data_IF_254250894884
#
_entry.id   IF_254250894884
#
_cell.length_a   1.000
_cell.length_b   1.000
_cell.length_c   1.000
_cell.angle_alpha   90.00
_cell.angle_beta   90.00
_cell.angle_gamma   90.00
#
_symmetry.space_group_name_H-M   'P 1'
#
loop_
_entity.id
_entity.type
_entity.pdbx_description
1 polymer ?
#
# COMPACT_ATOMS: atom_id res chain seq x y z
N UNK A 1 15.09 23.76 -18.12
CA UNK A 1 15.85 23.35 -17.47
C UNK A 1 15.27 21.51 -17.10
N UNK A 2 16.63 20.88 -17.42
CA UNK A 2 16.79 19.39 -16.50
C UNK A 2 16.65 19.15 -15.21
N UNK A 3 15.14 18.56 -14.72
CA UNK A 3 14.86 18.31 -13.28
C UNK A 3 15.83 17.66 -13.11
N UNK A 4 16.52 18.31 -11.80
CA UNK A 4 17.56 17.46 -11.38
C UNK A 4 16.66 16.21 -10.98
N UNK A 5 17.31 15.10 -10.72
CA UNK A 5 17.02 13.72 -10.37
C UNK A 5 17.02 13.60 -8.37
N UNK A 6 15.54 13.93 -8.12
CA UNK A 6 15.46 13.97 -6.73
C UNK A 6 16.18 12.42 -5.91
N UNK A 7 17.31 12.61 -4.72
CA UNK A 7 17.58 11.52 -4.03
C UNK A 7 16.63 10.73 -3.55
N UNK A 8 16.46 9.26 -3.91
CA UNK A 8 15.49 8.72 -3.69
C UNK A 8 15.74 8.68 -1.97
N UNK A 9 14.31 8.29 -1.52
CA UNK A 9 14.59 8.16 0.07
C UNK A 9 14.11 7.00 0.56
N UNK A 10 14.59 6.61 1.80
CA UNK A 10 14.25 5.34 2.46
C UNK A 10 12.64 5.11 2.41
N UNK A 11 12.48 3.24 1.55
CA UNK A 11 11.16 3.29 2.08
C UNK A 11 11.75 1.61 2.37
N UNK A 12 11.50 0.85 3.64
CA UNK A 12 11.81 -0.15 3.65
C UNK A 12 10.75 -0.76 4.45
N UNK A 13 9.90 -2.06 4.19
CA UNK A 13 8.97 -3.01 4.85
C UNK A 13 9.68 -4.43 5.06
N UNK A 14 9.57 -5.29 5.88
CA UNK A 14 10.11 -6.21 6.04
C UNK A 14 8.65 -7.23 6.65
N UNK A 15 8.51 -8.00 6.17
CA UNK A 15 7.44 -9.29 6.94
C UNK A 15 8.40 -10.90 6.44
N UNK A 16 7.74 -11.17 7.84
CA UNK A 16 8.02 -12.48 8.09
C UNK A 16 6.60 -13.04 8.80
N UNK A 17 6.24 -14.54 8.47
CA UNK A 17 4.98 -15.18 8.67
C UNK A 17 4.22 -16.08 8.18
N UNK A 18 3.31 -16.67 8.61
CA UNK A 18 2.19 -17.75 7.89
C UNK A 18 2.03 -17.26 6.75
N UNK A 19 1.99 -17.88 5.66
CA UNK A 19 1.53 -17.97 4.16
C UNK A 19 0.08 -18.59 4.47
N UNK A 20 -0.67 -17.14 4.50
CA UNK A 20 -2.42 -17.56 4.61
C UNK A 20 -3.04 -17.44 2.85
N UNK A 21 -2.43 -16.86 1.96
CA UNK A 21 -3.17 -17.02 0.72
C UNK A 21 -1.74 -16.44 -0.13
N UNK A 22 -2.37 -17.54 -1.35
CA UNK A 22 -1.15 -17.31 -2.65
C UNK A 22 -1.93 -17.20 -3.64
N UNK A 23 -2.17 -16.07 -4.70
CA UNK A 23 -2.59 -15.67 -5.79
C UNK A 23 -1.68 -14.78 -6.73
N UNK A 24 -0.34 -15.69 -6.84
CA UNK A 24 0.70 -15.56 -7.61
C UNK A 24 0.49 -16.64 -9.12
N UNK A 25 0.40 -15.63 -10.41
CA UNK A 25 0.07 -16.56 -11.36
C UNK A 25 0.81 -15.52 -12.78
N UNK A 26 1.03 -16.45 -13.75
CA UNK A 26 1.54 -16.32 -15.21
C UNK A 26 0.60 -15.67 -15.51
N UNK A 27 0.97 -14.37 -16.31
CA UNK A 27 0.35 -13.50 -17.35
C UNK A 27 1.66 -12.84 -18.42
N UNK A 28 0.64 -12.79 -19.40
CA UNK A 28 1.16 -12.18 -20.34
C UNK A 28 0.78 -10.67 -20.89
N UNK A 29 1.41 -9.45 -20.73
CA UNK A 29 0.93 -8.44 -21.92
C UNK A 29 0.48 -7.83 -22.61
N UNK A 30 -0.04 -6.82 -23.35
CA UNK A 30 -0.03 -6.82 -24.51
C UNK A 30 0.64 -6.63 -25.53
N UNK A 31 2.20 -6.50 -25.07
CA UNK A 31 3.28 -6.64 -26.09
C UNK A 31 4.05 -8.37 -26.01
N UNK A 32 3.17 -9.00 -25.62
CA UNK A 32 3.61 -10.20 -25.68
C UNK A 32 4.83 -11.21 -24.30
N UNK A 33 5.29 -9.69 -23.42
CA UNK A 33 5.92 -10.78 -22.86
C UNK A 33 5.22 -10.69 -20.87
N UNK A 34 5.96 -11.91 -21.01
CA UNK A 34 5.84 -12.72 -19.91
C UNK A 34 5.96 -12.21 -18.47
N UNK A 35 5.59 -11.83 -17.81
CA UNK A 35 4.66 -11.38 -16.52
C UNK A 35 4.23 -12.18 -15.18
N UNK A 36 4.86 -12.30 -14.00
CA UNK A 36 4.11 -12.85 -12.58
C UNK A 36 3.36 -11.59 -12.00
N UNK A 37 2.32 -11.79 -11.04
CA UNK A 37 1.93 -10.90 -10.91
C UNK A 37 0.79 -11.79 -9.86
N UNK A 38 0.83 -11.23 -8.53
CA UNK A 38 -0.78 -11.65 -7.68
C UNK A 38 -0.35 -11.00 -6.64
N UNK A 39 -0.59 -11.76 -4.90
CA UNK A 39 -0.63 -11.19 -3.48
C UNK A 39 -0.32 -12.35 -2.89
N UNK A 40 0.19 -11.80 -1.45
CA UNK A 40 0.47 -12.79 -0.63
C UNK A 40 0.17 -12.29 0.30
N UNK A 41 -0.39 -13.27 1.10
CA UNK A 41 -1.30 -12.81 2.35
C UNK A 41 -0.24 -13.31 3.51
N UNK A 42 0.31 -12.67 4.29
CA UNK A 42 0.83 -13.05 5.30
C UNK A 42 0.36 -12.68 6.55
N UNK A 43 0.52 -13.91 7.84
CA UNK A 43 0.45 -13.66 8.84
C UNK A 43 1.46 -13.40 10.04
N UNK A 44 1.49 -12.03 10.33
CA UNK A 44 2.24 -11.74 11.45
C UNK A 44 1.91 -11.67 12.80
N UNK A 45 2.57 -11.31 13.45
CA UNK A 45 1.52 -10.57 14.75
C UNK A 45 1.27 -10.34 15.08
N UNK A 46 0.10 -10.49 16.11
CA UNK A 46 -1.03 -10.03 16.56
C UNK A 46 -2.22 -10.56 15.28
N UNK A 47 -1.77 -11.41 15.26
CA UNK A 47 -3.14 -12.11 13.62
C UNK A 47 -3.34 -11.27 12.42
N UNK A 48 -2.45 -9.78 12.13
CA UNK A 48 -2.33 -9.30 11.31
C UNK A 48 -2.64 -9.92 9.62
N UNK A 49 -3.36 -9.87 9.03
CA UNK A 49 -3.03 -10.17 7.81
C UNK A 49 -2.77 -9.69 6.87
N UNK A 50 -1.49 -9.66 6.19
CA UNK A 50 -1.06 -8.31 5.46
C UNK A 50 -0.67 -8.75 3.92
N UNK A 51 -1.68 -8.15 3.10
CA UNK A 51 -1.53 -8.43 1.70
C UNK A 51 -0.19 -7.53 1.10
N UNK A 52 0.38 -8.16 0.56
CA UNK A 52 1.83 -8.06 -0.44
C UNK A 52 1.45 -8.42 -1.80
N UNK A 53 1.32 -7.52 -2.26
CA UNK A 53 1.35 -7.31 -4.03
C UNK A 53 2.72 -7.76 -4.71
N UNK A 54 3.18 -8.56 -5.91
CA UNK A 54 4.47 -9.25 -5.85
C UNK A 54 4.42 -9.03 -7.84
N UNK A 55 5.27 -8.25 -8.44
CA UNK A 55 5.54 -8.48 -9.81
C UNK A 55 6.82 -8.85 -10.11
N UNK A 56 6.62 -9.15 -11.14
CA UNK A 56 8.11 -9.50 -12.31
C UNK A 56 7.99 -9.62 -13.27
N UNK A 57 8.31 -8.79 -14.59
CA UNK A 57 8.96 -9.53 -16.14
C UNK A 57 9.89 -10.61 -15.53
N UNK A 58 9.55 -11.62 -16.99
CA UNK A 58 10.65 -12.93 -16.94
C UNK A 58 11.91 -12.58 -17.50
N UNK A 59 11.65 -11.10 -18.39
CA UNK A 59 13.10 -10.58 -18.87
C UNK A 59 13.49 -9.11 -18.30
N UNK A 60 14.73 -8.98 -17.86
CA UNK A 60 14.84 -7.45 -17.58
C UNK A 60 14.41 -6.52 -18.65
N UNK A 61 14.55 -4.97 -18.58
CA UNK A 61 14.80 -4.38 -20.08
C UNK A 61 16.23 -4.37 -20.51
N UNK A 62 16.72 -5.02 -20.43
CA UNK A 62 18.32 -5.67 -20.87
C UNK A 62 18.42 -7.10 -21.88
N UNK A 63 17.16 -7.24 -21.61
CA UNK A 63 16.80 -8.93 -21.99
C UNK A 63 17.71 -10.01 -21.69
N UNK A 64 18.18 -10.01 -20.21
CA UNK A 64 18.21 -10.71 -19.73
C UNK A 64 17.35 -11.41 -18.31
N UNK A 65 17.83 -13.10 -18.11
CA UNK A 65 16.65 -13.48 -17.13
C UNK A 65 16.26 -12.38 -16.09
N UNK A 66 15.78 -12.44 -15.63
CA UNK A 66 15.28 -12.24 -14.10
C UNK A 66 14.57 -12.84 -13.06
N UNK A 67 16.11 -12.40 -12.20
CA UNK A 67 16.33 -13.51 -10.99
C UNK A 67 15.15 -13.36 -10.04
N UNK A 68 14.46 -12.43 -10.11
CA UNK A 68 12.99 -11.97 -9.33
C UNK A 68 11.79 -12.98 -9.61
N UNK A 69 11.62 -12.92 -11.35
CA UNK A 69 11.00 -13.81 -11.74
C UNK A 69 11.16 -15.32 -11.42
N UNK A 70 12.15 -15.49 -11.60
CA UNK A 70 12.40 -17.08 -10.90
C UNK A 70 12.10 -17.61 -9.88
N UNK A 71 12.68 -16.94 -8.67
CA UNK A 71 11.83 -17.06 -7.52
C UNK A 71 10.89 -16.69 -7.19
N UNK A 72 9.82 -15.85 -7.97
CA UNK A 72 8.77 -16.05 -7.78
C UNK A 72 7.57 -16.81 -8.15
N UNK A 73 8.24 -17.59 -9.74
CA UNK A 73 7.85 -18.73 -10.12
C UNK A 73 8.09 -20.02 -9.15
N UNK A 74 8.52 -20.19 -8.06
CA UNK A 74 8.26 -21.36 -7.00
C UNK A 74 8.03 -21.16 -6.23
N UNK A 75 7.49 -19.77 -6.13
CA UNK A 75 6.17 -19.78 -5.36
C UNK A 75 4.70 -19.97 -5.72
N UNK A 76 4.53 -20.30 -6.98
CA UNK A 76 3.55 -20.15 -7.77
C UNK A 76 2.40 -21.27 -7.07
N UNK A 77 3.13 -22.74 -6.36
CA UNK A 77 3.09 -23.72 -6.15
C UNK A 77 3.15 -24.08 -4.69
N UNK A 78 3.24 -22.60 -4.48
CA UNK A 78 3.62 -22.48 -2.81
C UNK A 78 2.74 -22.69 -2.02
N UNK A 79 2.74 -24.07 -0.83
CA UNK A 79 1.18 -24.14 0.09
C UNK A 79 0.82 -23.04 0.80
N UNK A 80 -0.83 -22.82 0.81
CA UNK A 80 -0.91 -21.77 1.75
C UNK A 80 -1.83 -22.32 2.87
N UNK A 81 -2.17 -21.59 4.07
CA UNK A 81 -2.88 -21.53 4.73
C UNK A 81 -4.77 -22.72 4.03
N UNK A 82 -4.99 -21.70 3.34
CA UNK A 82 -6.09 -21.96 2.16
C UNK A 82 -6.17 -23.17 2.06
N UNK A 83 -4.35 -23.84 1.33
CA UNK A 83 -4.53 -25.50 0.84
C UNK A 83 -4.64 -26.43 1.69
N UNK A 84 -3.57 -26.11 2.88
CA UNK A 84 -2.81 -27.50 3.95
C UNK A 84 -3.47 -26.90 5.20
N UNK A 85 -4.37 -25.75 5.83
CA UNK A 85 -4.52 -25.38 6.71
C UNK A 85 -3.18 -24.79 7.73
N UNK A 86 -3.52 -23.87 8.30
CA UNK A 86 -2.77 -22.89 9.30
C UNK A 86 -1.78 -23.53 10.01
N UNK A 87 -1.63 -24.52 9.95
CA UNK A 87 -1.01 -25.27 11.50
C UNK A 87 0.22 -25.90 10.16
N UNK A 88 0.06 -26.20 9.31
CA UNK A 88 0.51 -26.99 8.63
C UNK A 88 1.35 -26.10 6.99
N UNK A 89 0.59 -24.70 6.93
CA UNK A 89 1.24 -23.42 6.46
C UNK A 89 2.99 -22.93 6.76
N UNK A 90 3.89 -23.33 5.51
CA UNK A 90 4.91 -22.98 5.42
C UNK A 90 5.04 -21.18 5.83
N UNK A 91 6.06 -20.61 6.91
CA UNK A 91 6.46 -19.57 6.80
C UNK A 91 7.12 -18.69 5.66
N UNK A 92 6.94 -17.65 5.61
CA UNK A 92 7.59 -16.78 4.47
C UNK A 92 8.45 -15.35 4.98
N UNK A 93 9.45 -15.31 4.54
CA UNK A 93 9.87 -13.59 4.50
C UNK A 93 9.91 -12.74 3.07
N UNK A 94 9.25 -11.55 3.46
CA UNK A 94 9.56 -10.70 2.30
C UNK A 94 10.58 -9.74 3.01
N UNK A 95 11.22 -9.53 2.37
CA UNK A 95 12.62 -8.51 2.44
C UNK A 95 12.71 -7.07 1.20
N UNK A 96 12.72 -6.41 1.64
CA UNK A 96 12.87 -4.90 0.59
C UNK A 96 11.99 -4.43 0.44
N UNK A 97 10.22 -5.20 0.80
CA UNK A 97 9.00 -4.37 0.01
C UNK A 97 9.46 -2.79 0.58
N UNK A 98 7.90 -2.28 -0.14
CA UNK A 98 8.10 -0.58 0.36
C UNK A 98 6.45 -0.45 0.00
N UNK A 99 5.94 0.63 1.02
CA UNK A 99 4.86 1.22 1.14
C UNK A 99 4.76 1.87 -0.63
N UNK A 100 4.00 1.74 -1.04
CA UNK A 100 3.72 2.27 -2.80
C UNK A 100 2.49 3.19 -2.73
N UNK A 101 2.30 4.45 -3.34
CA UNK A 101 1.20 5.12 -3.40
C UNK A 101 0.28 3.85 -4.65
N UNK A 102 -1.13 3.74 -3.83
CA UNK A 102 -1.37 2.82 -4.44
C UNK A 102 -3.50 3.81 -4.99
N UNK A 103 -2.99 5.12 -4.84
CA UNK A 103 -4.30 6.49 -5.24
C UNK A 103 -4.98 5.85 -6.55
N UNK A 104 -6.56 6.18 -5.93
CA UNK A 104 -6.95 6.29 -7.20
C UNK A 104 -8.14 7.38 -7.43
N UNK A 105 -9.17 6.89 -8.71
CA UNK A 105 -10.28 8.04 -8.61
C UNK A 105 -11.16 7.40 -8.30
N UNK A 106 -11.97 7.50 -7.27
CA UNK A 106 -13.20 7.24 -6.94
C UNK A 106 -14.88 7.55 -7.69
N UNK A 107 -15.12 7.07 -8.42
CA UNK A 107 -16.30 7.75 -8.95
C UNK A 107 -17.75 8.05 -8.09
N UNK A 108 -18.01 7.10 -6.91
CA UNK A 108 -18.77 7.20 -6.19
C UNK A 108 -18.53 8.36 -5.23
N UNK A 109 -17.17 8.88 -4.93
CA UNK A 109 -16.77 9.97 -4.25
C UNK A 109 -16.54 11.38 -4.81
N UNK A 110 -16.43 11.30 -6.39
CA UNK A 110 -15.86 12.04 -7.06
C UNK A 110 -14.46 12.92 -6.87
N UNK A 111 -13.94 11.84 -6.52
CA UNK A 111 -12.35 12.51 -6.05
C UNK A 111 -11.36 11.61 -6.00
N UNK A 112 -9.98 11.90 -5.93
CA UNK A 112 -8.98 10.92 -5.63
C UNK A 112 -9.12 10.19 -4.08
N UNK A 113 -8.83 9.26 -4.16
CA UNK A 113 -8.93 8.24 -2.93
C UNK A 113 -7.76 8.32 -2.53
N UNK A 114 -6.72 8.75 -1.43
CA UNK A 114 -5.33 8.28 -1.29
C UNK A 114 -5.46 7.15 -0.59
N UNK A 115 -4.54 5.61 -1.37
CA UNK A 115 -4.18 4.71 -0.83
C UNK A 115 -2.99 4.52 -0.76
N UNK A 116 -2.83 3.10 -0.30
CA UNK A 116 -1.61 2.27 -0.16
C UNK A 116 -1.61 1.04 -0.51
N UNK A 117 -0.45 0.52 -0.98
CA UNK A 117 -0.12 -0.72 -0.72
C UNK A 117 1.05 -1.49 -0.69
N UNK A 118 1.62 -2.62 -0.28
CA UNK A 118 2.98 -2.95 0.52
C UNK A 118 3.30 -3.61 -1.37
N UNK A 119 4.37 -3.02 -1.78
CA UNK A 119 4.78 -3.83 -3.06
C UNK A 119 6.21 -4.38 -2.54
N UNK A 120 6.11 -6.05 -2.80
CA UNK A 120 7.42 -6.88 -2.95
C UNK A 120 7.62 -7.82 -3.42
N UNK A 121 8.86 -7.95 -3.64
CA UNK A 121 9.27 -9.60 -4.93
C UNK A 121 10.39 -9.92 -4.59
N UNK A 122 11.04 -9.69 -3.09
CA UNK A 122 11.81 -10.69 -2.64
C UNK A 122 11.19 -11.53 -1.26
N UNK A 123 10.59 -12.41 -2.26
CA UNK A 123 10.12 -13.37 -1.58
C UNK A 123 10.80 -15.26 -1.05
N UNK A 124 11.12 -15.37 0.06
CA UNK A 124 11.79 -16.45 0.52
C UNK A 124 11.12 -17.41 1.29
N UNK A 125 11.32 -18.75 1.27
CA UNK A 125 10.76 -19.69 2.50
C UNK A 125 11.64 -19.03 3.63
N UNK A 126 11.02 -19.14 5.13
CA UNK A 126 11.58 -19.00 6.72
C UNK A 126 11.27 -20.17 7.26
N UNK A 127 12.34 -20.40 8.04
CA UNK A 127 12.16 -21.62 9.03
C UNK A 127 11.05 -21.74 9.78
N UNK A 128 10.21 -22.98 10.21
CA UNK A 128 9.06 -23.31 10.71
C UNK A 128 8.82 -22.07 12.17
N UNK A 129 10.28 -22.25 12.86
CA UNK A 129 10.06 -21.70 13.85
C UNK A 129 10.88 -20.18 14.08
N UNK A 130 11.02 -19.69 12.79
CA UNK A 130 11.50 -18.00 12.98
C UNK A 130 10.25 -16.77 13.32
N UNK A 131 10.47 -16.44 13.85
CA UNK A 131 10.11 -15.03 14.54
C UNK A 131 9.77 -14.54 13.68
N UNK A 132 7.76 -14.23 14.05
CA UNK A 132 7.19 -13.12 13.10
C UNK A 132 8.21 -11.73 13.02
N UNK A 133 7.90 -11.16 11.74
CA UNK A 133 8.34 -9.97 11.97
C UNK A 133 7.19 -9.16 10.96
N UNK A 134 6.87 -7.50 11.34
CA UNK A 134 6.12 -6.17 10.78
C UNK A 134 6.96 -5.72 11.22
N UNK A 135 7.14 -4.83 10.28
CA UNK A 135 8.12 -3.44 10.42
C UNK A 135 8.28 -2.53 9.07
N UNK A 136 8.30 -1.24 9.07
CA UNK A 136 8.58 -0.37 8.28
C UNK A 136 9.79 0.70 8.73
N UNK A 137 10.46 0.99 7.72
CA UNK A 137 11.49 2.18 7.90
C UNK A 137 10.86 3.41 7.26
N UNK A 138 10.51 4.33 7.27
CA UNK A 138 10.24 5.66 5.88
C UNK A 138 11.08 6.20 6.44
N UNK A 139 11.68 7.43 5.52
CA UNK A 139 12.49 8.50 5.00
C UNK A 139 10.93 9.54 4.49
N UNK A 140 10.65 10.87 4.93
CA UNK A 140 10.20 11.73 4.23
C UNK A 140 10.14 13.18 4.48
N UNK A 141 9.40 13.89 4.27
CA UNK A 141 9.34 14.97 4.33
C UNK A 141 7.99 15.47 4.61
N UNK A 142 7.35 15.82 6.13
CA UNK A 142 7.14 16.36 6.72
C UNK A 142 5.84 17.04 6.11
N UNK A 143 4.71 17.07 5.44
CA UNK A 143 3.78 17.69 4.83
C UNK A 143 2.34 17.76 5.72
N UNK A 144 1.81 17.38 6.66
CA UNK A 144 0.87 17.99 8.19
C UNK A 144 1.09 17.01 9.41
N UNK A 145 0.99 17.39 10.20
CA UNK A 145 0.60 17.00 11.49
C UNK A 145 -0.78 16.99 12.15
N UNK A 146 -1.74 16.30 12.34
CA UNK A 146 -2.97 16.37 12.67
C UNK A 146 -3.52 15.53 13.41
N UNK A 147 -4.30 16.55 14.80
CA UNK A 147 -5.33 15.41 15.68
C UNK A 147 -6.36 14.74 15.16
N UNK A 148 -6.33 13.57 15.23
CA UNK A 148 -7.48 12.79 14.53
C UNK A 148 -9.19 12.72 15.37
N UNK A 149 -10.13 13.17 14.63
CA UNK A 149 -11.53 13.55 15.29
C UNK A 149 -12.56 12.65 15.24
N UNK A 150 -12.98 12.20 16.20
CA UNK A 150 -13.78 11.21 15.96
C UNK A 150 -15.08 11.32 15.46
N UNK A 151 -16.48 10.77 14.84
CA UNK A 151 -17.26 10.97 14.60
C UNK A 151 -18.40 11.96 15.06
N UNK A 152 -17.73 12.34 16.01
CA UNK A 152 -18.78 13.20 17.10
C UNK A 152 -18.17 14.50 17.10
N UNK A 153 -17.25 14.51 16.56
CA UNK A 153 -16.47 15.83 16.81
C UNK A 153 -14.90 15.73 18.08
N UNK A 154 -15.19 14.45 18.67
CA UNK A 154 -14.42 15.31 19.81
C UNK A 154 -12.62 14.40 19.46
N UNK A 155 -11.47 15.15 20.36
CA UNK A 155 -10.15 14.81 19.96
C UNK A 155 -9.88 13.30 20.64
N UNK A 156 -9.39 12.62 20.14
CA UNK A 156 -9.65 11.11 20.45
C UNK A 156 -7.76 10.84 20.82
N UNK A 157 -6.72 12.05 21.06
CA UNK A 157 -5.23 12.11 21.40
C UNK A 157 -4.77 11.38 20.13
N UNK A 158 -5.08 11.14 19.30
CA UNK A 158 -4.42 10.30 17.91
C UNK A 158 -3.95 11.13 17.29
N UNK A 159 -3.10 10.98 16.93
CA UNK A 159 -2.62 12.01 15.63
C UNK A 159 -2.01 11.11 14.11
N UNK A 160 -2.43 12.09 13.01
CA UNK A 160 -2.20 11.33 11.74
C UNK A 160 -0.51 12.58 11.05
N UNK A 161 0.08 11.73 10.98
CA UNK A 161 1.43 12.73 10.23
C UNK A 161 1.32 11.90 8.90
N UNK A 162 1.68 13.22 7.95
CA UNK A 162 1.33 12.91 6.38
C UNK A 162 2.92 13.20 6.11
N UNK A 163 3.66 11.99 5.74
CA UNK A 163 5.00 12.35 4.87
C UNK A 163 4.63 11.79 3.33
N UNK A 164 6.06 12.80 2.65
CA UNK A 164 5.97 12.82 1.31
C UNK A 164 7.32 12.43 0.88
N UNK A 165 7.58 10.89 0.25
CA UNK A 165 8.45 9.82 0.50
C UNK A 165 9.29 10.11 -1.16
N UNK A 166 10.19 10.19 -1.65
CA UNK A 166 10.86 10.24 -2.76
C UNK A 166 10.96 9.08 -3.46
N UNK A 167 10.32 8.44 -4.33
CA UNK A 167 10.70 6.99 -4.71
C UNK A 167 11.40 6.88 -5.50
N UNK A 168 11.41 5.70 -6.89
CA UNK A 168 12.22 5.66 -8.11
C UNK A 168 11.32 6.69 -8.89
N UNK A 169 11.69 6.91 -10.01
CA UNK A 169 12.06 8.21 -10.97
C UNK A 169 11.43 9.53 -10.40
N UNK A 170 11.47 9.65 -9.60
CA UNK A 170 10.98 11.36 -9.02
C UNK A 170 9.72 10.83 -8.51
N UNK A 171 9.04 10.18 -8.23
CA UNK A 171 7.96 9.58 -7.86
C UNK A 171 7.36 10.08 -6.34
N UNK A 172 6.94 10.64 -5.89
CA UNK A 172 6.35 10.76 -4.57
C UNK A 172 5.26 10.19 -4.11
N UNK A 173 5.58 9.21 -2.77
CA UNK A 173 4.49 8.92 -2.29
C UNK A 173 3.57 9.51 -0.77
N UNK A 174 2.32 9.73 -0.87
CA UNK A 174 1.91 10.53 0.36
C UNK A 174 1.59 9.30 0.89
N UNK A 175 2.57 9.45 2.44
CA UNK A 175 1.68 8.29 3.32
C UNK A 175 1.04 8.68 4.53
N UNK A 176 -0.08 8.51 5.07
CA UNK A 176 -0.34 8.76 6.62
C UNK A 176 0.04 7.75 7.70
N UNK A 177 0.76 8.42 8.41
CA UNK A 177 1.15 7.28 9.41
C UNK A 177 0.38 8.10 10.92
N UNK A 178 0.25 6.78 11.71
CA UNK A 178 -0.45 7.35 12.87
C UNK A 178 0.40 7.16 14.00
N UNK A 179 0.40 8.05 15.30
CA UNK A 179 0.84 8.02 16.80
C UNK A 179 -0.41 8.32 17.44
N UNK A 180 -0.38 7.14 18.59
CA UNK A 180 -0.99 7.19 19.99
C UNK A 180 -0.16 7.15 21.32
N UNK A 181 0.95 7.02 21.07
CA UNK A 181 2.10 7.06 22.37
C UNK A 181 2.01 8.16 22.92
N UNK A 182 1.76 8.82 24.17
CA UNK A 182 1.94 9.56 24.67
C UNK A 182 3.33 10.63 25.02
N UNK A 183 4.12 9.39 24.73
CA UNK A 183 5.28 9.79 24.88
C UNK A 183 5.69 10.38 23.32
N UNK A 184 5.66 9.42 21.79
CA UNK A 184 5.67 9.99 20.61
C UNK A 184 4.95 11.05 20.60
N UNK A 185 3.99 11.45 21.24
CA UNK A 185 2.54 12.69 20.89
C UNK A 185 3.34 13.64 21.44
N UNK A 186 3.95 13.44 22.35
CA UNK A 186 5.01 14.74 23.27
C UNK A 186 6.00 14.94 22.60
N UNK A 187 7.08 14.36 22.12
CA UNK A 187 8.16 14.34 21.20
C UNK A 187 8.15 14.89 20.06
N UNK A 188 6.83 14.05 19.29
CA UNK A 188 7.08 14.79 17.98
C UNK A 188 5.82 16.30 17.87
N UNK A 189 4.94 16.80 18.71
CA UNK A 189 4.54 17.98 18.86
C UNK A 189 5.48 19.12 19.45
N UNK A 190 6.70 19.02 20.28
CA UNK A 190 7.50 19.40 20.74
C UNK A 190 8.93 19.99 19.83
N UNK A 191 9.42 18.93 18.76
CA UNK A 191 10.27 18.98 18.16
C UNK A 191 10.06 18.53 16.51
N UNK A 192 9.13 18.60 15.89
CA UNK A 192 8.57 17.91 14.46
C UNK A 192 7.96 19.17 14.37
N UNK A 193 8.78 19.98 12.79
CA UNK A 193 7.79 20.79 12.27
C UNK A 193 7.81 20.30 10.57
N UNK A 194 6.51 21.10 9.77
CA UNK A 194 6.32 21.01 8.47
C UNK A 194 7.36 21.36 7.75
N UNK A 195 7.66 20.31 7.05
CA UNK A 195 8.80 20.59 6.28
C UNK A 195 10.29 19.98 6.59
N UNK A 196 10.14 19.61 7.66
CA UNK A 196 11.39 18.55 8.53
C UNK A 196 11.50 17.39 7.48
N UNK A 197 12.59 16.66 7.33
CA UNK A 197 12.89 15.39 7.17
C UNK A 197 13.28 14.20 7.96
N UNK A 198 12.27 13.74 8.23
CA UNK A 198 12.58 12.61 9.44
C UNK A 198 12.51 10.99 9.06
N UNK A 199 13.32 10.18 9.51
CA UNK A 199 13.24 9.04 9.30
C UNK A 199 12.11 8.04 10.19
N UNK A 200 11.05 7.37 10.06
CA UNK A 200 9.89 6.70 11.00
C UNK A 200 10.01 5.52 10.82
N UNK A 201 9.89 4.97 12.37
CA UNK A 201 9.93 3.57 12.00
C UNK A 201 8.55 2.79 12.86
N UNK A 202 8.20 1.88 12.35
CA UNK A 202 6.39 1.39 12.94
C UNK A 202 6.38 -0.08 12.58
N UNK A 203 5.09 -0.44 12.87
CA UNK A 203 4.42 -1.58 12.28
C UNK A 203 3.11 -1.13 11.41
N UNK A 204 2.53 -2.34 10.98
CA UNK A 204 1.34 -2.21 9.63
C UNK A 204 0.62 -2.92 10.27
N UNK A 205 -0.47 -2.20 10.95
CA UNK A 205 -2.11 -2.48 11.35
C UNK A 205 -2.79 -2.94 10.70
N UNK A 206 -2.99 -4.12 10.29
CA UNK A 206 -4.34 -4.51 8.92
C UNK A 206 -5.26 -5.74 9.69
N UNK A 207 -6.64 -5.09 10.35
CA UNK A 207 -7.55 -5.55 11.08
C UNK A 207 -8.45 -5.97 9.81
N UNK A 208 -9.31 -6.77 10.13
CA UNK A 208 -10.92 -7.24 9.56
C UNK A 208 -11.63 -7.41 10.64
N UNK A 209 -12.73 -6.35 10.30
CA UNK A 209 -14.17 -6.78 11.43
C UNK A 209 -14.56 -7.00 10.31
N UNK A 210 -15.72 -8.05 10.72
CA UNK A 210 -16.89 -8.57 9.96
C UNK A 210 -17.79 -8.02 11.22
N UNK A 211 -19.00 -7.44 10.07
CA UNK A 211 -20.20 -7.44 10.93
C UNK A 211 -21.63 -7.89 9.98
N UNK A 212 -22.33 -8.85 10.69
CA UNK A 212 -23.85 -9.45 10.21
C UNK A 212 -24.91 -8.37 10.02
N UNK A 213 -25.47 -8.27 9.88
CA UNK A 213 -26.60 -7.32 9.55
C UNK A 213 -27.39 -8.07 8.98
N UNK A 214 -28.38 -8.54 9.93
CA UNK A 214 -29.27 -8.78 9.47
C UNK A 214 -30.97 -7.99 8.81
N UNK A 215 -31.06 -8.03 7.84
CA UNK A 215 -32.16 -7.40 7.34
C UNK A 215 -33.59 -8.54 7.42
N UNK A 216 -34.80 -8.11 8.19
CA UNK A 216 -36.19 -8.73 8.15
C UNK A 216 -36.58 -8.55 6.76
N UNK A 217 -37.35 -9.36 6.33
CA UNK A 217 -38.52 -9.57 5.44
C UNK A 217 -40.14 -9.43 5.96
N UNK A 218 -40.81 -9.02 5.05
CA UNK A 218 -41.86 -9.15 5.41
C UNK A 218 -42.78 -10.87 5.86
N UNK A 219 -41.73 -11.63 5.14
CA UNK A 219 -42.32 -13.43 5.10
C UNK A 219 -40.75 -14.16 5.14
N UNK A 220 -40.36 -15.37 4.83
CA UNK A 220 -39.14 -15.55 5.33
C UNK A 220 -38.63 -15.73 5.93
N UNK A 221 -37.03 -16.26 5.87
CA UNK A 221 -36.29 -16.20 6.87
C UNK A 221 -35.02 -14.41 6.73
N UNK A 222 -34.75 -13.93 7.28
CA UNK A 222 -33.54 -12.54 7.51
C UNK A 222 -32.67 -13.27 6.23
N UNK A 223 -32.33 -12.04 5.36
CA UNK A 223 -31.47 -11.91 5.01
C UNK A 223 -30.14 -11.90 5.75
N UNK A 224 -29.11 -12.67 5.91
CA UNK A 224 -27.86 -12.22 6.50
C UNK A 224 -26.54 -11.34 5.39
N UNK A 225 -26.58 -9.98 5.46
CA UNK A 225 -25.71 -9.47 4.90
C UNK A 225 -24.26 -9.02 5.53
N UNK A 226 -22.88 -9.71 5.65
CA UNK A 226 -21.92 -9.56 5.88
C UNK A 226 -20.84 -8.29 5.52
N UNK A 227 -20.77 -7.64 6.30
CA UNK A 227 -19.74 -5.91 5.53
C UNK A 227 -18.52 -6.72 6.10
N UNK A 228 -17.81 -6.61 5.53
CA UNK A 228 -16.60 -6.53 6.08
C UNK A 228 -15.61 -5.14 6.03
N UNK A 229 -14.99 -4.79 7.61
CA UNK A 229 -14.65 -3.54 7.26
C UNK A 229 -13.11 -3.39 7.21
N UNK A 230 -12.11 -3.24 6.98
CA UNK A 230 -10.79 -3.43 6.94
C UNK A 230 -10.09 -2.01 7.36
N UNK A 231 -9.32 -2.14 8.65
CA UNK A 231 -8.59 -1.04 9.24
C UNK A 231 -7.14 -1.42 8.87
N UNK A 232 -6.36 0.02 8.11
CA UNK A 232 -4.91 -0.34 7.47
C UNK A 232 -4.22 1.04 8.08
N UNK A 233 -3.57 0.89 8.97
CA UNK A 233 -2.47 2.04 9.24
C UNK A 233 -1.06 1.50 9.66
N UNK A 234 -0.38 2.79 9.27
CA UNK A 234 1.05 2.66 9.69
C UNK A 234 1.45 3.12 10.80
N UNK A 235 1.57 2.69 11.64
CA UNK A 235 1.43 2.71 12.93
C UNK A 235 2.92 3.10 13.75
N UNK A 236 3.54 4.45 14.15
CA UNK A 236 4.71 5.01 14.24
C UNK A 236 5.12 4.33 15.66
N UNK A 237 6.13 3.74 15.59
CA UNK A 237 6.74 3.25 16.98
C UNK A 237 8.00 4.08 17.56
N UNK A 238 8.46 4.46 16.32
CA UNK A 238 10.13 5.37 16.60
C UNK A 238 10.22 6.40 15.53
N UNK A 239 11.21 7.35 15.87
CA UNK A 239 11.70 7.97 14.67
C UNK A 239 12.69 8.69 15.41
N UNK A 240 13.94 9.65 14.33
CA UNK A 240 15.04 9.95 14.19
C UNK A 240 14.32 11.60 14.77
N UNK A 241 15.59 11.74 15.40
CA UNK A 241 15.60 13.51 15.47
C UNK A 241 15.31 14.20 13.87
N UNK A 242 14.91 15.44 13.64
CA UNK A 242 14.17 16.14 12.50
C UNK A 242 15.87 16.87 12.15
N UNK A 243 15.28 16.93 10.70
CA UNK A 243 16.69 17.29 10.08
C UNK A 243 15.95 18.42 9.13
N UNK A 244 16.34 20.11 9.16
CA UNK A 244 15.60 21.00 9.22
C UNK A 244 15.65 21.43 7.42
N UNK A 245 14.66 22.20 6.81
CA UNK A 245 14.17 22.06 5.31
C UNK A 245 15.74 22.80 4.66
N UNK A 246 16.69 23.31 5.06
CA UNK A 246 17.75 23.93 4.69
C UNK A 246 18.48 22.76 4.58
N UNK A 247 19.02 21.89 5.46
CA UNK A 247 20.03 20.90 5.62
C UNK A 247 19.45 19.68 4.44
N UNK A 248 17.81 19.34 4.50
CA UNK A 248 17.47 18.15 4.20
C UNK A 248 18.11 18.05 2.53
N UNK A 249 18.08 19.65 1.52
CA UNK A 249 18.32 19.13 0.52
C UNK A 249 16.74 19.13 -0.08
N UNK A 250 16.08 18.95 0.65
CA UNK A 250 14.33 18.73 -0.32
C UNK A 250 13.62 19.75 -0.32
N UNK A 251 12.84 20.08 -0.91
CA UNK A 251 11.60 21.47 -0.89
C UNK A 251 10.14 20.68 -0.38
N UNK A 252 9.76 21.27 0.03
CA UNK A 252 8.06 20.89 0.54
C UNK A 252 7.53 21.06 -0.28
N UNK A 253 7.62 22.40 -1.12
CA UNK A 253 6.48 23.28 -2.10
C UNK A 253 6.70 22.41 -3.31
N UNK A 254 8.43 21.96 -3.39
CA UNK A 254 8.40 21.22 -4.93
C UNK A 254 7.90 19.51 -4.78
N UNK A 255 7.70 19.30 -3.84
CA UNK A 255 6.90 17.76 -3.58
C UNK A 255 6.27 17.63 -3.74
N UNK A 256 5.33 18.48 -3.02
CA UNK A 256 3.19 19.26 -3.31
C UNK A 256 3.05 19.06 -4.46
N UNK A 257 4.23 19.71 -5.47
CA UNK A 257 3.65 20.02 -6.96
C UNK A 257 4.01 19.01 -7.72
N UNK A 258 5.05 18.22 -7.73
CA UNK A 258 4.95 16.47 -7.93
C UNK A 258 3.74 15.77 -7.34
N UNK A 259 3.23 15.66 -6.06
CA UNK A 259 2.07 15.05 -5.87
C UNK A 259 1.15 15.64 -6.52
N UNK A 260 0.56 16.79 -6.56
CA UNK A 260 -0.41 17.62 -7.47
C UNK A 260 -0.49 17.29 -9.12
N UNK A 261 0.70 16.87 -10.03
CA UNK A 261 0.74 16.43 -11.22
C UNK A 261 0.94 14.75 -11.30
N UNK A 262 0.89 14.03 -10.30
CA UNK A 262 0.75 12.39 -10.16
C UNK A 262 -1.04 12.59 -9.68
N UNK A 263 -1.52 13.55 -9.15
CA UNK A 263 -2.76 13.25 -8.75
C UNK A 263 -3.84 13.75 -10.15
N UNK A 264 -3.16 14.60 -10.97
CA UNK A 264 -3.89 15.17 -12.14
C UNK A 264 -3.90 13.92 -13.08
N UNK A 265 -2.98 13.34 -13.69
CA UNK A 265 -2.16 12.33 -14.33
C UNK A 265 -3.53 11.22 -13.73
N UNK A 266 -3.51 10.92 -13.04
CA UNK A 266 -4.83 9.93 -12.12
C UNK A 266 -6.24 10.35 -12.55
N UNK A 267 -6.30 11.61 -12.53
CA UNK A 267 -8.04 12.05 -13.17
C UNK A 267 -7.33 12.15 -14.41
N UNK A 268 -6.75 12.43 -15.59
CA UNK A 268 -6.77 12.73 -16.72
C UNK A 268 -7.14 10.81 -17.41
N UNK A 269 -6.63 9.97 -16.61
CA UNK A 269 -6.24 8.46 -17.22
C UNK A 269 -7.56 7.83 -16.43
N UNK A 270 -8.49 8.50 -15.92
CA UNK A 270 -9.42 8.07 -15.74
C UNK A 270 -10.50 8.26 -16.51
N UNK A 271 -10.67 9.99 -16.70
CA UNK A 271 -11.22 10.55 -18.03
C UNK A 271 -10.96 10.18 -19.59
N UNK A 272 -9.95 9.89 -20.05
CA UNK A 272 -9.42 8.84 -21.12
C UNK A 272 -10.19 7.50 -21.12
N UNK A 273 -10.33 6.64 -20.05
CA UNK A 273 -11.21 5.42 -19.75
C UNK A 273 -12.55 5.19 -20.06
N UNK A 274 -13.12 6.59 -19.68
CA UNK A 274 -14.33 6.48 -19.21
C UNK A 274 -15.07 7.28 -20.79
N UNK A 275 -13.92 7.57 -21.65
CA UNK A 275 -14.49 8.01 -23.14
C UNK A 275 -14.73 6.62 -23.79
N UNK A 276 -13.91 6.12 -23.64
CA UNK A 276 -13.47 4.84 -24.41
C UNK A 276 -14.55 3.90 -24.70
N UNK A 277 -15.00 3.92 -22.96
CA UNK A 277 -15.61 3.41 -22.61
C UNK A 277 -17.19 3.27 -23.29
N UNK A 278 -17.21 5.06 -22.79
CA UNK A 278 -18.63 5.32 -23.48
C UNK A 278 -18.62 5.37 -25.03
N UNK A 279 -17.80 5.20 -25.63
CA UNK A 279 -17.85 5.06 -27.35
C UNK A 279 -17.64 4.03 -27.57
N UNK A 280 -17.78 2.58 -26.86
CA UNK A 280 -17.55 1.72 -27.07
C UNK A 280 -19.09 0.92 -27.13
N UNK A 281 -19.86 1.49 -25.62
CA UNK A 281 -21.02 1.20 -25.76
C UNK A 281 -22.20 1.50 -26.60
N UNK A 282 -21.29 2.60 -26.80
CA UNK A 282 -22.68 3.77 -28.26
C UNK A 282 -22.24 2.95 -29.02
N UNK A 283 -21.01 2.12 -30.01
CA UNK A 283 -21.01 1.66 -30.94
C UNK A 283 -22.01 0.53 -31.02
N UNK A 284 -21.79 -0.27 -29.52
CA UNK A 284 -22.46 -1.68 -29.60
C UNK A 284 -24.20 -1.66 -29.67
N UNK A 285 -24.76 0.29 -28.55
CA UNK A 285 -25.81 0.02 -29.02
C UNK A 285 -26.48 0.68 -30.12
N UNK A 286 -25.58 0.63 -31.03
CA UNK A 286 -25.95 1.61 -32.52
C UNK A 286 -26.48 0.13 -33.50
N UNK A 287 -25.49 -1.29 -32.95
CA UNK A 287 -25.14 -2.69 -33.64
C UNK A 287 -26.76 -3.63 -33.30
N UNK A 288 -27.16 -3.03 -32.87
CA UNK A 288 -28.64 -3.45 -31.89
C UNK A 288 -30.04 -3.50 -32.69
N UNK A 289 -29.93 -2.38 -33.86
CA UNK A 289 -30.87 -1.82 -33.86
C UNK A 289 -31.48 -2.13 -35.39
N UNK A 290 -30.61 -3.49 -36.08
CA UNK A 290 -31.05 -4.54 -37.37
C UNK A 290 -31.70 -5.68 -37.05
#
# INVERSE_FOLDING_TARGET
MAKEDLKQMLNRVTIQGTLMDNTIENKVDKKGRKYLSGELEVMTDNDYIIPISVFAYELKNSGEKNTIYERLAKMIDYPSARTVGVQKAPKIAVSNARIEDNSFYSERDNRIVSNWRIGGSFVRAAASDAINQNSFEVQGVISSIKEVIDRDGNNTDTFDLKLLNVGFGNRVNELTLRFDDPAAVKYINNNYNVGDLVTLCGEIVYEQHERVVEKELGFGEPIKQTYTNTIRLLKITAGTPPVEPDESGYNLKDLQGIVTTQNNEITEKYNARAQVTAATNKAAGANLLF
#
